data_IF_186685543074
#
_entry.id   IF_186685543074
#
_cell.length_a   1.000
_cell.length_b   1.000
_cell.length_c   1.000
_cell.angle_alpha   90.00
_cell.angle_beta   90.00
_cell.angle_gamma   90.00
#
_symmetry.space_group_name_H-M   'P 1'
#
loop_
_entity.id
_entity.type
_entity.pdbx_description
1 polymer ?
#
# COMPACT_ATOMS: atom_id res chain seq x y z
N UNK A 1 -0.85 9.99 6.64
CA UNK A 1 -0.49 9.32 5.73
C UNK A 1 -1.54 8.07 5.55
N UNK A 2 -1.63 7.73 4.49
CA UNK A 2 -2.59 6.14 4.07
C UNK A 2 -1.93 5.67 3.16
N UNK A 3 -1.74 4.34 3.30
CA UNK A 3 -1.03 3.49 2.30
C UNK A 3 -2.29 2.53 2.24
N UNK A 4 -2.02 2.43 0.42
CA UNK A 4 -3.17 1.70 0.07
C UNK A 4 -2.30 0.73 -0.62
N UNK A 5 -2.64 -0.83 -1.04
CA UNK A 5 -1.94 -2.06 -1.53
C UNK A 5 -3.47 -2.41 -2.41
N UNK A 6 -2.93 -3.09 -3.29
CA UNK A 6 -3.54 -3.82 -4.25
C UNK A 6 -3.25 -5.22 -4.35
N UNK A 7 -3.66 -6.08 -4.90
CA UNK A 7 -3.94 -7.61 -4.96
C UNK A 7 -2.45 -7.92 -6.01
N UNK A 8 -2.33 -7.03 -6.59
CA UNK A 8 -1.38 -7.24 -7.98
C UNK A 8 -0.08 -6.79 -6.98
N UNK A 9 0.33 -6.43 -6.40
CA UNK A 9 1.50 -6.16 -5.89
C UNK A 9 1.84 -4.62 -6.22
N UNK A 10 1.01 -3.34 -6.20
CA UNK A 10 1.02 -2.39 -5.91
C UNK A 10 1.14 -1.71 -5.14
N UNK A 11 1.74 -0.74 -4.46
CA UNK A 11 1.63 0.05 -3.18
C UNK A 11 1.64 1.42 -3.70
N UNK A 12 0.85 2.55 -2.93
CA UNK A 12 0.64 3.79 -3.30
C UNK A 12 0.73 4.23 -1.51
N UNK A 13 1.31 5.67 -1.41
CA UNK A 13 1.49 5.80 -0.13
C UNK A 13 1.01 7.61 -0.41
N UNK A 14 -0.22 8.27 -0.02
CA UNK A 14 -0.53 9.33 -0.04
C UNK A 14 -1.28 10.42 1.30
N UNK A 15 -1.32 11.63 1.00
CA UNK A 15 -1.14 12.31 2.37
C UNK A 15 -2.97 12.50 2.50
N UNK A 16 -3.05 12.10 3.98
CA UNK A 16 -4.79 12.04 4.27
C UNK A 16 -5.64 13.49 3.69
N UNK A 17 -4.98 14.15 3.84
CA UNK A 17 -5.82 14.90 3.02
C UNK A 17 -6.33 15.54 1.43
N UNK A 18 -5.14 14.54 0.76
CA UNK A 18 -5.96 14.26 -0.37
C UNK A 18 -6.82 13.11 -0.86
N UNK A 19 -7.08 12.32 0.61
CA UNK A 19 -8.18 11.48 0.52
C UNK A 19 -9.10 11.80 1.17
N UNK A 20 -9.44 12.53 2.09
CA UNK A 20 -10.47 13.48 2.35
C UNK A 20 -11.25 14.10 1.17
N UNK A 21 -10.53 14.95 0.33
CA UNK A 21 -10.63 15.85 -0.16
C UNK A 21 -11.81 15.13 -1.35
N UNK A 22 -11.72 13.60 -1.70
CA UNK A 22 -11.69 13.02 -2.47
C UNK A 22 -12.67 11.47 -2.19
N UNK A 23 -13.12 11.91 -0.59
CA UNK A 23 -13.72 10.87 -0.68
C UNK A 23 -15.56 10.61 -0.77
N UNK A 24 -15.27 9.31 -1.26
CA UNK A 24 -16.54 8.53 -1.85
C UNK A 24 -16.74 8.93 -2.88
N UNK A 25 -15.81 9.65 -4.14
CA UNK A 25 -15.80 10.09 -5.26
C UNK A 25 -14.80 9.40 -6.06
N UNK A 26 -14.88 9.60 -7.44
CA UNK A 26 -14.19 9.19 -8.36
C UNK A 26 -12.55 9.71 -7.92
N UNK A 27 -12.50 10.24 -6.99
CA UNK A 27 -10.66 10.91 -6.97
C UNK A 27 -9.67 9.75 -6.57
N UNK A 28 -10.49 8.31 -6.29
CA UNK A 28 -9.18 7.29 -6.16
C UNK A 28 -9.48 6.76 -7.64
N UNK A 29 -8.03 6.35 -8.09
CA UNK A 29 -7.63 5.61 -9.21
C UNK A 29 -8.40 4.17 -9.19
N UNK A 30 -9.01 3.83 -10.17
CA UNK A 30 -10.23 2.46 -10.47
C UNK A 30 -9.51 1.56 -11.10
N UNK A 31 -8.42 1.88 -11.68
CA UNK A 31 -7.77 0.72 -12.56
C UNK A 31 -6.81 -0.35 -11.40
N UNK A 32 -6.89 0.15 -10.52
CA UNK A 32 -6.29 -0.84 -9.22
C UNK A 32 -7.11 -0.72 -8.39
N UNK A 33 -7.36 -2.79 -8.04
CA UNK A 33 -7.62 -2.92 -6.94
C UNK A 33 -7.55 -2.30 -5.46
N UNK A 34 -7.69 -1.53 -4.96
CA UNK A 34 -6.64 -1.04 -3.53
C UNK A 34 -7.52 -1.77 -2.64
N UNK A 35 -7.40 -2.62 -2.60
CA UNK A 35 -8.10 -3.87 -1.23
C UNK A 35 -7.77 -3.23 -0.46
N UNK A 36 -6.76 -2.68 0.00
CA UNK A 36 -6.34 -2.45 1.80
C UNK A 36 -5.68 -0.69 1.63
N UNK A 37 -6.20 -0.49 2.47
CA UNK A 37 -6.50 1.00 3.29
C UNK A 37 -5.88 1.27 4.29
N UNK A 38 -4.33 1.24 4.26
CA UNK A 38 -4.14 1.40 5.61
C UNK A 38 -3.53 3.37 6.55
N UNK A 39 -4.02 3.26 7.61
CA UNK A 39 -3.41 4.14 8.67
C UNK A 39 -1.71 4.30 8.20
N UNK A 40 -0.96 5.26 8.15
CA UNK A 40 0.53 4.97 8.44
C UNK A 40 0.59 5.96 9.89
N UNK A 41 1.16 5.39 11.04
CA UNK A 41 1.09 5.80 12.00
C UNK A 41 2.24 6.42 12.24
N UNK A 42 2.32 7.71 13.20
CA UNK A 42 3.78 8.01 13.35
C UNK A 42 4.77 7.60 13.75
N UNK A 43 6.04 8.03 13.31
CA UNK A 43 7.33 7.48 13.35
C UNK A 43 7.75 6.82 12.06
N UNK A 44 9.12 5.76 12.30
CA UNK A 44 9.13 4.67 11.42
C UNK A 44 9.09 3.72 11.20
N UNK A 45 7.90 2.86 9.97
CA UNK A 45 7.26 2.21 9.77
C UNK A 45 7.63 1.31 8.72
N UNK A 46 7.25 -0.03 9.04
CA UNK A 46 7.48 -0.78 7.65
C UNK A 46 6.17 -1.28 7.39
N UNK A 47 6.25 -1.48 5.92
CA UNK A 47 5.14 -2.41 5.15
C UNK A 47 4.99 -3.72 5.33
N UNK A 48 4.46 -4.81 5.61
CA UNK A 48 4.71 -6.16 5.89
C UNK A 48 3.56 -6.82 4.46
N UNK A 49 4.09 -7.63 3.61
CA UNK A 49 3.35 -8.02 2.43
C UNK A 49 2.67 -9.56 2.45
N UNK A 50 1.66 -9.79 2.62
CA UNK A 50 2.10 -11.75 2.95
C UNK A 50 0.92 -11.72 1.47
N UNK A 51 1.83 -12.88 0.66
CA UNK A 51 1.16 -13.16 -0.36
C UNK A 51 0.18 -14.72 -0.08
N UNK A 52 -0.44 -15.17 -1.40
CA UNK A 52 -1.62 -16.87 -0.88
C UNK A 52 -1.00 -17.75 -0.98
N UNK A 53 1.07 -17.48 -1.66
CA UNK A 53 1.76 -18.58 -2.23
C UNK A 53 2.58 -18.18 -0.60
N UNK A 54 2.20 -17.93 0.28
CA UNK A 54 3.49 -17.97 1.38
C UNK A 54 4.54 -16.83 1.47
N UNK A 55 4.52 -15.96 0.66
CA UNK A 55 5.40 -15.11 0.43
C UNK A 55 5.38 -13.66 1.39
N UNK A 56 6.48 -13.52 1.68
CA UNK A 56 6.56 -12.27 2.85
C UNK A 56 7.47 -11.07 2.73
N UNK A 57 6.92 -10.06 2.20
CA UNK A 57 8.20 -8.59 2.03
C UNK A 57 8.00 -7.87 3.47
N UNK A 58 9.22 -7.65 3.88
CA UNK A 58 8.93 -6.43 4.85
C UNK A 58 9.88 -5.17 3.91
N UNK A 59 9.58 -3.96 4.09
CA UNK A 59 10.35 -3.13 3.80
C UNK A 59 9.97 -1.69 3.86
N UNK A 60 10.63 -0.67 4.94
CA UNK A 60 10.45 0.68 5.37
C UNK A 60 9.57 1.65 4.37
N UNK A 61 8.51 2.11 4.77
CA UNK A 61 7.80 3.06 3.92
C UNK A 61 8.25 4.13 4.03
N UNK A 62 9.04 4.42 4.24
CA UNK A 62 9.84 5.81 3.88
C UNK A 62 10.53 6.16 2.31
N UNK A 63 10.83 4.31 1.90
CA UNK A 63 11.03 4.29 0.54
C UNK A 63 10.01 4.83 -0.26
N UNK A 64 8.85 4.59 -0.55
CA UNK A 64 7.71 4.95 -0.64
C UNK A 64 7.65 6.33 -0.44
N UNK A 65 7.66 7.44 -2.15
CA UNK A 65 7.27 9.07 -2.30
C UNK A 65 5.88 9.15 -1.91
N UNK A 66 5.49 10.13 -1.08
CA UNK A 66 4.10 10.22 -1.48
C UNK A 66 3.51 10.48 -2.70
N UNK A 67 2.21 10.14 -3.19
CA UNK A 67 1.51 10.59 -4.31
C UNK A 67 0.76 11.11 -4.23
N UNK A 68 0.08 12.35 -5.74
CA UNK A 68 -0.78 12.61 -5.59
C UNK A 68 -2.04 11.14 -6.10
N UNK A 69 -3.32 11.58 -6.16
CA UNK A 69 -4.39 11.14 -6.35
C UNK A 69 -4.81 10.43 -7.84
N UNK A 70 -4.08 10.44 -8.44
CA UNK A 70 -3.53 9.88 -9.99
C UNK A 70 -2.62 9.11 -10.33
N UNK A 71 -1.94 8.97 -9.79
CA UNK A 71 -0.93 8.07 -9.59
C UNK A 71 -0.92 6.59 -9.48
N UNK A 72 -0.46 5.77 -10.35
CA UNK A 72 -0.30 3.99 -10.19
C UNK A 72 0.00 3.75 -9.08
N UNK A 73 0.84 4.39 -8.37
CA UNK A 73 1.76 3.69 -7.47
C UNK A 73 3.15 2.82 -7.73
N UNK A 74 3.41 2.31 -6.85
CA UNK A 74 5.28 1.24 -7.17
C UNK A 74 4.80 -0.19 -6.90
N UNK A 75 5.41 -0.44 -7.88
CA UNK A 75 5.16 -2.48 -7.43
C UNK A 75 6.38 -2.65 -6.25
N UNK A 76 5.59 -3.19 -5.48
CA UNK A 76 6.69 -3.12 -4.35
C UNK A 76 6.67 -4.87 -4.05
N UNK A 77 6.34 -5.82 -5.14
CA UNK A 77 6.65 -6.78 -4.96
C UNK A 77 5.89 -7.28 -6.76
N UNK A 78 7.51 -8.34 -6.92
CA UNK A 78 6.68 -8.86 -8.71
C UNK A 78 6.50 -10.92 -8.55
N UNK A 79 4.79 -10.41 -8.64
CA UNK A 79 3.69 -11.33 -7.74
C UNK A 79 4.36 -12.71 -9.19
N UNK A 80 4.34 -14.13 -8.85
CA UNK A 80 4.33 -15.15 -9.62
C UNK A 80 2.94 -15.30 -10.47
N UNK A 81 2.58 -16.23 -11.93
CA UNK A 81 1.44 -16.42 -11.79
C UNK A 81 0.46 -16.70 -10.94
N UNK A 82 -0.94 -16.49 -10.98
CA UNK A 82 -1.90 -16.88 -9.48
C UNK A 82 -1.25 -16.50 -8.52
N UNK A 83 -0.37 -15.55 -7.86
CA UNK A 83 0.12 -14.97 -6.70
C UNK A 83 -0.72 -13.87 -6.84
N UNK A 84 -0.89 -13.59 -5.39
CA UNK A 84 -1.68 -12.28 -5.30
C UNK A 84 -1.69 -11.88 -3.88
N UNK A 85 -1.36 -10.66 -3.81
CA UNK A 85 -1.23 -10.09 -2.19
C UNK A 85 -2.46 -10.40 -1.45
N UNK A 86 -2.30 -11.01 -0.46
CA UNK A 86 -3.59 -11.64 0.76
C UNK A 86 -3.66 -10.97 1.51
N UNK A 87 -2.89 -10.36 2.51
CA UNK A 87 -2.39 -9.40 3.14
C UNK A 87 -1.80 -8.18 3.57
N UNK A 88 -1.59 -7.24 3.96
CA UNK A 88 -1.11 -6.23 4.35
C UNK A 88 -0.85 -5.74 6.12
N UNK A 89 -0.30 -5.67 6.55
CA UNK A 89 0.50 -5.02 7.78
C UNK A 89 0.92 -3.68 8.07
N UNK A 90 1.13 -2.67 8.48
CA UNK A 90 2.00 -1.46 9.15
C UNK A 90 2.75 -2.04 10.31
N UNK A 91 4.10 -2.32 10.61
CA UNK A 91 4.68 -2.41 11.96
C UNK A 91 5.67 -1.36 12.26
N UNK A 92 5.81 -1.21 13.37
CA UNK A 92 6.96 0.00 14.01
C UNK A 92 7.94 -0.78 13.15
N UNK A 93 9.28 0.26 12.80
CA UNK A 93 10.45 -0.54 12.55
C UNK A 93 11.17 -1.02 13.52
N UNK A 94 11.60 -2.35 13.52
CA UNK A 94 12.57 -2.93 14.73
C UNK A 94 11.60 -3.86 15.13
N UNK A 95 10.37 -3.51 15.33
CA UNK A 95 9.22 -4.59 15.83
C UNK A 95 9.12 -6.18 14.93
N UNK A 96 8.88 -7.24 15.06
CA UNK A 96 9.06 -8.85 15.56
C UNK A 96 7.95 -9.32 15.13
#
# INVERSE_FOLDING_TARGET
MIVLVSQNGYVKRMHLSITMKHRGSEGMPLNKKWFRILREPEGKNDLVLLTNMGGIVRFPLNKIRPMGELATGVEAIRLQDCESIQDAIIMGAGEQ
#
